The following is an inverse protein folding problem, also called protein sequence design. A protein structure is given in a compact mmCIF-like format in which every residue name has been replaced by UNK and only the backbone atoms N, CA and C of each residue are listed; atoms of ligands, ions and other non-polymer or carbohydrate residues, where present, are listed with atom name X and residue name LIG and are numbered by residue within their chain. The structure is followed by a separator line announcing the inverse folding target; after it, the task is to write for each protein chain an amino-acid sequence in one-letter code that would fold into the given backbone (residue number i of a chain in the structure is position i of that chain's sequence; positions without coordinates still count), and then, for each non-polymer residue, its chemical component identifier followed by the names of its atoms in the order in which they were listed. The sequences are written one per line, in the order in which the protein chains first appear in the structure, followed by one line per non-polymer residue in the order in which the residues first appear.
data_IF_424490973809
#
_entry.id   IF_424490973809
#
_cell.length_a   1.000
_cell.length_b   1.000
_cell.length_c   1.000
_cell.angle_alpha   90.00
_cell.angle_beta   90.00
_cell.angle_gamma   90.00
#
_symmetry.space_group_name_H-M   'P 1'
#
loop_
_entity.id
_entity.type
_entity.pdbx_description
1 polymer ?
#
# COMPACT_ATOMS: atom_id res chain seq x y z
N UNK A 1 9.33 -2.96 -17.69
CA UNK A 1 9.55 -2.26 -16.76
C UNK A 1 8.70 -1.48 -15.60
N UNK A 2 8.19 -2.46 -15.08
CA UNK A 2 7.44 -2.39 -13.78
C UNK A 2 7.41 -3.50 -12.50
N UNK A 3 8.83 -2.89 -11.73
CA UNK A 3 9.49 -3.81 -10.83
C UNK A 3 9.09 -3.64 -9.23
N UNK A 4 8.21 -2.47 -9.42
CA UNK A 4 7.65 -1.92 -8.11
C UNK A 4 6.63 -2.70 -7.61
N UNK A 5 5.48 -2.89 -8.80
CA UNK A 5 4.52 -3.47 -8.40
C UNK A 5 4.15 -4.79 -9.18
N UNK A 6 4.31 -6.05 -8.58
CA UNK A 6 4.13 -6.90 -8.74
C UNK A 6 3.12 -8.16 -7.75
N UNK A 7 2.06 -8.67 -8.81
CA UNK A 7 0.52 -9.11 -8.65
C UNK A 7 -0.26 -8.26 -6.97
N UNK A 8 -0.58 -6.99 -7.85
CA UNK A 8 -1.62 -5.68 -7.08
C UNK A 8 -0.79 -5.89 -5.73
N UNK A 9 0.47 -5.93 -5.41
CA UNK A 9 1.53 -6.27 -4.24
C UNK A 9 2.79 -5.28 -3.94
N UNK A 10 3.18 -4.06 -3.38
CA UNK A 10 4.37 -3.74 -3.35
C UNK A 10 5.66 -5.30 -3.53
N UNK A 11 6.05 -5.07 -4.61
CA UNK A 11 7.39 -6.27 -4.50
C UNK A 11 8.18 -6.47 -3.35
N UNK A 12 8.05 -7.66 -2.86
CA UNK A 12 9.05 -8.28 -1.54
C UNK A 12 10.13 -7.73 -1.54
N UNK A 13 10.98 -7.12 -1.66
CA UNK A 13 12.34 -6.46 -2.12
C UNK A 13 11.74 -4.93 -2.19
N UNK A 14 10.95 -4.58 -3.13
CA UNK A 14 10.48 -3.15 -2.93
C UNK A 14 9.90 -2.53 -1.80
N UNK A 15 9.69 -2.84 -0.57
CA UNK A 15 9.23 -3.10 0.87
C UNK A 15 10.69 -2.79 1.89
N UNK A 16 11.75 -3.47 1.72
CA UNK A 16 13.27 -3.12 2.62
C UNK A 16 13.67 -2.09 1.84
N UNK A 17 13.87 -1.47 0.44
CA UNK A 17 14.26 -0.83 0.01
C UNK A 17 12.99 0.75 0.58
N UNK A 18 11.96 0.46 0.43
CA UNK A 18 11.09 1.88 0.63
C UNK A 18 11.41 2.80 2.09
N UNK A 19 11.57 1.08 3.01
CA UNK A 19 11.85 1.45 4.39
C UNK A 19 13.77 2.22 4.52
N UNK A 20 14.30 1.54 4.01
CA UNK A 20 15.75 2.21 3.94
C UNK A 20 16.09 3.39 3.05
N UNK A 21 15.16 4.16 1.98
CA UNK A 21 14.98 5.15 1.69
C UNK A 21 14.42 6.08 2.72
N UNK A 22 13.05 5.59 3.42
CA UNK A 22 12.44 6.45 4.28
C UNK A 22 13.20 6.82 5.82
N UNK A 23 14.02 5.86 5.79
CA UNK A 23 14.71 5.98 7.44
C UNK A 23 16.14 6.83 7.13
N UNK A 24 17.03 6.86 5.94
CA UNK A 24 18.52 7.55 5.07
C UNK A 24 17.28 8.77 4.91
N UNK A 25 16.38 9.53 4.52
CA UNK A 25 15.54 10.70 4.29
C UNK A 25 15.55 11.42 5.93
N UNK A 26 14.56 10.89 7.11
CA UNK A 26 14.71 11.30 8.24
C UNK A 26 16.31 11.49 8.93
N UNK A 27 16.76 10.23 8.25
CA UNK A 27 18.89 10.98 8.97
C UNK A 27 18.82 12.44 8.23
N UNK A 28 18.56 12.31 6.42
CA UNK A 28 19.17 13.09 6.38
C UNK A 28 18.81 14.92 6.86
N UNK A 29 17.47 14.14 6.51
CA UNK A 29 16.32 15.42 7.61
C UNK A 29 16.81 15.89 8.78
N UNK A 30 17.31 14.90 9.53
CA UNK A 30 17.44 15.39 10.88
C UNK A 30 19.22 16.60 10.99
N UNK A 31 19.72 15.68 10.27
CA UNK A 31 21.44 16.31 10.44
C UNK A 31 21.89 17.37 9.66
N UNK A 32 20.95 17.14 8.19
CA UNK A 32 21.77 18.16 6.90
C UNK A 32 20.84 19.16 6.79
N UNK A 33 19.66 19.32 7.45
CA UNK A 33 18.91 20.55 7.41
C UNK A 33 18.29 21.27 8.44
N UNK A 34 19.23 22.54 8.38
CA UNK A 34 19.02 23.66 9.75
C UNK A 34 17.84 24.10 9.62
N UNK A 35 16.88 24.56 8.39
CA UNK A 35 15.97 25.28 8.22
C UNK A 35 14.35 24.24 9.15
N UNK A 36 14.18 24.95 10.30
CA UNK A 36 13.31 24.16 10.68
C UNK A 36 11.80 23.52 10.02
N UNK A 37 11.32 24.18 9.07
CA UNK A 37 10.08 24.14 8.15
C UNK A 37 10.69 23.29 7.27
N UNK A 38 11.77 23.25 6.51
CA UNK A 38 12.09 21.89 5.40
C UNK A 38 12.43 20.58 6.03
N UNK A 39 13.35 20.93 7.36
CA UNK A 39 13.54 19.77 8.07
C UNK A 39 12.12 18.75 8.59
N UNK A 40 10.88 19.55 9.06
CA UNK A 40 9.38 19.14 9.01
C UNK A 40 8.94 18.67 7.85
N UNK A 41 8.86 19.08 6.91
CA UNK A 41 8.61 18.77 6.15
C UNK A 41 9.37 17.15 5.27
N UNK A 42 10.73 17.02 5.35
CA UNK A 42 10.96 16.30 4.60
C UNK A 42 11.30 14.73 5.69
N UNK A 43 11.17 15.38 7.15
CA UNK A 43 10.27 13.97 8.10
C UNK A 43 9.50 13.78 8.03
N UNK A 44 8.20 14.69 7.82
CA UNK A 44 7.25 14.05 7.40
C UNK A 44 6.79 12.91 6.08
N UNK A 45 7.61 13.38 4.86
CA UNK A 45 7.77 12.33 4.08
C UNK A 45 8.69 10.85 4.63
N UNK A 46 9.76 11.25 4.85
CA UNK A 46 10.51 10.36 5.22
C UNK A 46 9.52 9.58 6.14
N UNK A 47 9.02 9.88 7.30
CA UNK A 47 7.85 9.11 8.11
C UNK A 47 6.80 8.44 7.44
N UNK A 48 6.11 9.00 6.44
CA UNK A 48 5.10 8.69 5.65
C UNK A 48 5.53 7.57 4.43
N UNK A 49 7.13 7.54 4.34
CA UNK A 49 7.58 6.48 3.06
C UNK A 49 7.44 5.19 3.99
N UNK A 50 8.12 5.23 5.56
CA UNK A 50 8.15 3.80 6.44
C UNK A 50 6.84 3.60 6.72
N UNK A 51 5.96 4.59 7.09
CA UNK A 51 4.24 3.72 7.23
C UNK A 51 3.80 3.00 6.35
N UNK A 52 3.85 3.68 5.32
CA UNK A 52 3.46 3.11 4.07
C UNK A 52 4.26 2.01 3.63
N UNK A 53 5.44 1.48 3.76
CA UNK A 53 6.03 0.33 3.72
C UNK A 53 5.56 -0.99 4.35
N UNK A 54 5.93 -0.66 6.17
CA UNK A 54 5.42 -1.11 7.09
C UNK A 54 3.69 -1.61 7.11
N UNK A 55 3.12 -0.74 6.40
CA UNK A 55 1.62 -1.28 6.06
C UNK A 55 1.72 -2.32 4.92
N UNK A 56 2.58 -2.04 3.87
CA UNK A 56 2.37 -3.21 2.55
C UNK A 56 3.40 -4.20 3.24
N UNK A 57 4.00 -4.58 4.10
CA UNK A 57 4.67 -5.30 4.64
C UNK A 57 3.90 -6.15 5.52
N UNK A 58 3.26 -5.59 5.93
CA UNK A 58 1.30 -6.31 7.23
C UNK A 58 0.30 -7.06 6.43
N UNK A 59 -0.13 -6.39 5.19
CA UNK A 59 -1.08 -6.53 4.16
C UNK A 59 -0.23 -7.77 3.19
N UNK A 60 0.73 -7.94 3.05
CA UNK A 60 1.57 -8.98 2.56
C UNK A 60 1.86 -10.43 3.61
N UNK A 61 2.23 -9.80 4.47
CA UNK A 61 2.25 -10.49 5.60
C UNK A 61 1.29 -11.75 5.82
N UNK A 62 0.20 -11.26 5.77
CA UNK A 62 -1.50 -11.42 6.38
C UNK A 62 -2.26 -11.71 4.74
N UNK A 63 -1.30 -12.05 3.85
CA UNK A 63 -1.79 -12.37 2.04
C UNK A 63 -2.85 -11.57 1.83
N UNK A 64 -2.74 -10.18 2.08
CA UNK A 64 -4.20 -9.28 1.73
C UNK A 64 -3.22 -7.99 0.81
N UNK A 65 -3.97 -8.06 -0.68
CA UNK A 65 -3.87 -7.33 -1.67
C UNK A 65 -4.17 -6.40 -1.87
N UNK A 66 -3.47 -4.99 -1.16
CA UNK A 66 -3.82 -3.58 -0.78
C UNK A 66 -4.35 -2.98 -1.97
N UNK A 67 -3.76 -3.23 -2.96
CA UNK A 67 -3.90 -2.54 -4.39
C UNK A 67 -4.69 -3.07 -5.52
N UNK A 68 -5.65 -4.22 -4.90
CA UNK A 68 -6.08 -4.60 -5.80
C UNK A 68 -7.29 -3.99 -6.58
N UNK A 69 -6.86 -3.65 -8.10
CA UNK A 69 -6.61 -2.94 -8.94
C UNK A 69 -8.88 -3.28 -9.79
N UNK A 70 -9.49 -3.69 -8.80
CA UNK A 70 -10.81 -4.26 -9.33
C UNK A 70 -11.04 -5.18 -9.59
N UNK A 71 -11.52 -6.01 -8.80
CA UNK A 71 -12.67 -7.72 -9.51
C UNK A 71 -12.89 -8.08 -8.13
N UNK A 72 -12.05 -8.31 -6.98
CA UNK A 72 -12.22 -9.48 -5.75
C UNK A 72 -13.72 -9.49 -5.25
N UNK A 73 -13.56 -7.83 -4.54
CA UNK A 73 -14.83 -7.60 -3.84
C UNK A 73 -15.89 -7.23 -4.86
N UNK A 74 -15.94 -7.00 -5.91
CA UNK A 74 -16.98 -6.78 -7.12
C UNK A 74 -17.89 -8.44 -7.44
N UNK A 75 -16.50 -9.46 -7.64
CA UNK A 75 -17.22 -10.44 -7.41
C UNK A 75 -17.81 -11.14 -6.30
N UNK A 76 -17.27 -10.59 -5.13
CA UNK A 76 -17.60 -11.06 -3.82
C UNK A 76 -19.31 -10.69 -3.84
N UNK A 77 -19.63 -9.10 -3.84
CA UNK A 77 -21.14 -8.86 -3.93
C UNK A 77 -21.92 -9.56 -4.93
N UNK A 78 -21.21 -9.74 -6.33
CA UNK A 78 -22.35 -10.64 -7.33
C UNK A 78 -22.44 -12.10 -6.37
N UNK A 79 -21.71 -12.81 -5.53
CA UNK A 79 -22.26 -14.31 -5.17
C UNK A 79 -23.57 -13.87 -3.62
N UNK A 80 -23.49 -12.54 -3.50
CA UNK A 80 -24.01 -12.04 -2.34
C UNK A 80 -26.04 -11.48 -3.30
N UNK A 81 -25.49 -11.30 -4.52
CA UNK A 81 -27.01 -11.08 -4.96
C UNK A 81 -28.14 -12.07 -5.11
N UNK A 82 -29.20 -12.39 -4.72
CA UNK A 82 -29.95 -13.74 -4.60
C UNK A 82 -29.67 -14.01 -5.95
N UNK A 83 -29.95 -15.46 -6.61
CA UNK A 83 -30.57 -15.24 -7.68
C UNK A 83 -32.37 -15.11 -7.89
N UNK A 84 -32.43 -14.01 -8.86
CA UNK A 84 -33.59 -13.32 -8.89
C UNK A 84 -34.48 -14.53 -9.15
N UNK A 85 -35.48 -15.32 -8.45
CA UNK A 85 -36.69 -15.93 -8.00
C UNK A 85 -37.02 -15.58 -9.74
N UNK A 86 -36.81 -16.14 -10.55
CA UNK A 86 -37.82 -16.25 -11.81
C UNK A 86 -38.84 -16.70 -11.95
N UNK A 87 -39.95 -16.70 -11.14
CA UNK A 87 -41.78 -16.86 -12.11
C UNK A 87 -41.43 -18.10 -12.29
N UNK A 88 -41.86 -19.22 -11.89
CA UNK A 88 -42.21 -20.36 -12.61
C UNK A 88 -43.87 -20.32 -11.62
N UNK A 89 -44.64 -19.43 -11.60
CA UNK A 89 -46.04 -19.45 -12.21
C UNK A 89 -46.87 -19.38 -13.01
N UNK A 90 -46.66 -20.03 -13.91
CA UNK A 90 -48.05 -20.42 -14.99
C UNK A 90 -48.24 -21.70 -15.29
#
# INVERSE_FOLDING_TARGET
MNWVFKDNNLSGLAIPFLILTGIILIYISLELIEHYYFRLFLFSIGLLSVATAGYAGRSRALGLRPFLKEEEWRKAKETYDPPDDKEEHS
#
